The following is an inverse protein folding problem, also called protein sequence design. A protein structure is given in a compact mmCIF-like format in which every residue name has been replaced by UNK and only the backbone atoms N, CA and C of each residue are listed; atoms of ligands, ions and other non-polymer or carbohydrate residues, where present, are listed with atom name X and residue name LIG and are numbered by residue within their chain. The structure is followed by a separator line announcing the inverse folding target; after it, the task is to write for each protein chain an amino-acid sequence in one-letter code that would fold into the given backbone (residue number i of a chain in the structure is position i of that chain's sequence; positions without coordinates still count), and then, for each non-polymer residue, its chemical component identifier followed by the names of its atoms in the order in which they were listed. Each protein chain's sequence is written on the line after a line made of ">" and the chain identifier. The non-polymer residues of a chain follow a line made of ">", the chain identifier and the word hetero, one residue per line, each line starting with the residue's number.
data_IF_883333569596
#
_entry.id   IF_883333569596
#
_cell.length_a   1.000
_cell.length_b   1.000
_cell.length_c   1.000
_cell.angle_alpha   90.00
_cell.angle_beta   90.00
_cell.angle_gamma   90.00
#
_symmetry.space_group_name_H-M   'P 1'
#
loop_
_entity.id
_entity.type
_entity.pdbx_description
1 polymer ?
#
# COMPACT_ATOMS: atom_id res chain seq x y z
N UNK A 1 2.93 9.28 22.78
CA UNK A 1 3.17 8.51 21.97
C UNK A 1 2.00 7.84 21.33
N UNK A 2 2.11 8.36 20.13
CA UNK A 2 1.41 8.17 18.99
C UNK A 2 1.02 6.78 18.39
N UNK A 3 -0.26 6.12 18.49
CA UNK A 3 -0.88 5.06 18.40
C UNK A 3 -0.38 4.52 16.54
N UNK A 4 0.85 4.20 16.42
CA UNK A 4 1.22 3.79 15.08
C UNK A 4 0.32 2.57 14.82
N UNK A 5 -0.83 2.32 15.32
CA UNK A 5 -1.43 1.04 14.88
C UNK A 5 -2.58 1.46 14.18
N UNK A 6 -3.43 2.64 14.11
CA UNK A 6 -3.83 3.33 13.33
C UNK A 6 -3.25 3.91 11.98
N UNK A 7 -4.33 3.32 10.63
CA UNK A 7 -4.19 4.55 9.79
C UNK A 7 -4.67 5.86 9.68
N UNK A 8 -3.36 6.52 9.54
CA UNK A 8 -4.21 8.14 9.83
C UNK A 8 -4.95 8.25 9.04
N UNK A 9 -5.41 9.63 9.29
CA UNK A 9 -6.64 9.74 8.78
C UNK A 9 -6.98 10.20 6.87
N UNK A 10 -5.99 11.08 6.62
CA UNK A 10 -6.18 11.87 5.15
C UNK A 10 -5.28 10.82 4.03
N UNK A 11 -4.96 9.53 4.70
CA UNK A 11 -3.95 8.67 4.18
C UNK A 11 -5.38 7.47 3.99
N UNK A 12 -5.95 7.27 5.04
CA UNK A 12 -7.40 6.51 4.73
C UNK A 12 -8.12 6.88 3.79
N UNK A 13 -8.45 8.38 4.05
CA UNK A 13 -9.48 9.07 3.03
C UNK A 13 -8.76 8.97 1.68
N UNK A 14 -7.62 9.32 1.27
CA UNK A 14 -6.75 8.98 -0.03
C UNK A 14 -7.28 7.48 -0.40
N UNK A 15 -6.32 6.55 0.52
CA UNK A 15 -6.83 5.22 0.16
C UNK A 15 -7.98 4.73 -0.42
N UNK A 16 -9.57 5.43 0.17
CA UNK A 16 -10.58 5.38 -0.17
C UNK A 16 -11.12 5.43 -1.08
N UNK A 17 -10.17 6.76 -1.83
CA UNK A 17 -11.00 7.67 -2.92
C UNK A 17 -10.45 6.73 -4.35
N UNK A 18 -9.05 5.81 -3.85
CA UNK A 18 -8.81 5.11 -5.14
C UNK A 18 -9.48 3.67 -5.27
N UNK A 19 -10.39 3.18 -4.61
CA UNK A 19 -11.19 2.14 -4.78
C UNK A 19 -12.24 2.37 -5.55
N UNK A 20 -12.91 1.29 -6.13
CA UNK A 20 -13.70 1.01 -7.12
C UNK A 20 -15.33 1.61 -6.49
N UNK A 21 -16.51 2.44 -7.31
CA UNK A 21 -17.78 2.17 -6.66
C UNK A 21 -18.09 1.20 -6.01
N UNK A 22 -18.77 1.11 -4.84
CA UNK A 22 -19.26 0.31 -3.91
C UNK A 22 -18.18 -0.35 -2.97
N UNK A 23 -17.14 0.01 -3.38
CA UNK A 23 -15.73 -0.90 -2.19
C UNK A 23 -15.64 -0.17 -1.38
N UNK A 24 -15.51 -0.17 -0.09
CA UNK A 24 -15.00 -0.07 1.04
C UNK A 24 -13.91 -0.72 1.78
N UNK A 25 -13.29 0.06 2.45
CA UNK A 25 -12.14 -0.32 3.74
C UNK A 25 -12.69 -0.54 5.23
N UNK A 26 -12.64 -1.70 5.09
CA UNK A 26 -13.67 -2.83 6.00
C UNK A 26 -12.44 -3.09 7.12
N UNK A 27 -11.08 -3.50 7.08
CA UNK A 27 -10.13 -3.87 8.04
C UNK A 27 -8.29 -2.96 7.64
N UNK A 28 -7.67 -2.30 8.57
CA UNK A 28 -6.49 -2.69 8.44
C UNK A 28 -5.08 -2.86 9.26
N UNK A 29 -4.76 -3.83 9.11
CA UNK A 29 -3.55 -4.50 9.69
C UNK A 29 -2.33 -4.73 9.69
N UNK A 30 -1.80 -4.49 10.75
CA UNK A 30 -0.09 -3.98 10.76
C UNK A 30 0.66 -5.32 9.51
N UNK A 31 1.41 -4.98 8.47
CA UNK A 31 1.84 -5.80 8.03
C UNK A 31 3.47 -6.35 8.15
N UNK A 32 4.12 -7.02 8.99
CA UNK A 32 5.77 -6.65 9.63
C UNK A 32 6.31 -7.22 8.26
N UNK A 33 7.28 -6.40 8.31
CA UNK A 33 8.30 -7.02 6.98
C UNK A 33 8.93 -5.39 6.43
N UNK A 34 8.67 -4.46 6.58
CA UNK A 34 9.05 -3.01 6.16
C UNK A 34 10.26 -2.28 6.58
N UNK A 35 11.23 -2.59 6.88
CA UNK A 35 12.42 -1.97 7.29
C UNK A 35 12.61 0.00 7.51
N UNK A 36 11.86 -0.05 6.01
CA UNK A 36 11.73 2.11 5.89
C UNK A 36 10.72 2.43 5.28
N UNK A 37 9.02 1.53 5.23
CA UNK A 37 8.35 2.14 5.46
C UNK A 37 7.18 1.05 6.33
N UNK A 38 6.05 2.17 7.06
CA UNK A 38 5.08 1.28 7.51
C UNK A 38 4.29 0.92 6.90
N UNK A 39 3.81 -0.63 6.68
CA UNK A 39 2.79 -1.19 5.93
C UNK A 39 1.58 -1.86 6.43
N UNK A 40 0.78 -1.55 5.74
CA UNK A 40 -0.93 -1.87 6.11
C UNK A 40 -1.23 -2.80 4.90
N UNK A 41 -1.97 -4.30 5.33
CA UNK A 41 -3.06 -4.88 5.07
C UNK A 41 -4.23 -3.83 4.96
N UNK A 42 -4.68 -3.33 3.60
CA UNK A 42 -6.11 -3.03 3.95
C UNK A 42 -6.98 -3.90 2.92
N UNK A 43 -8.08 -4.66 4.17
CA UNK A 43 -9.01 -5.55 3.44
C UNK A 43 -10.11 -4.57 2.90
N UNK A 44 -10.76 -4.75 1.48
CA UNK A 44 -11.74 -4.30 0.82
C UNK A 44 -13.02 -4.88 1.08
N UNK A 45 -13.68 -4.60 1.22
CA UNK A 45 -15.16 -4.96 1.18
C UNK A 45 -16.52 -4.54 -0.26
N UNK A 46 -16.55 -5.49 -0.81
CA UNK A 46 -17.64 -4.98 -1.80
C UNK A 46 -18.98 -5.15 -1.63
N UNK A 47 -20.49 -4.57 -2.00
CA UNK A 47 -21.08 -4.84 -1.82
C UNK A 47 -22.05 -6.03 -2.31
N UNK A 48 -21.40 -7.03 -2.66
CA UNK A 48 -21.73 -7.85 -2.99
C UNK A 48 -21.45 -8.99 -2.11
N UNK A 49 -20.37 -8.92 -0.96
CA UNK A 49 -19.86 -9.48 0.35
C UNK A 49 -18.67 -9.97 0.09
N UNK A 50 -17.85 -9.97 -1.12
CA UNK A 50 -16.49 -10.59 -1.89
C UNK A 50 -15.52 -9.27 -0.86
N UNK A 51 -14.40 -9.71 -0.73
CA UNK A 51 -13.48 -9.07 -0.04
C UNK A 51 -12.25 -9.35 -1.23
N UNK A 52 -11.29 -8.21 -1.22
CA UNK A 52 -10.13 -8.51 -1.74
C UNK A 52 -9.02 -7.68 -0.72
N UNK A 53 -7.60 -7.59 -0.92
CA UNK A 53 -6.41 -6.91 -0.12
C UNK A 53 -5.84 -6.39 -0.73
N UNK A 54 -5.24 -4.97 -0.32
CA UNK A 54 -4.72 -4.13 -0.50
C UNK A 54 -3.44 -3.72 0.31
N UNK A 55 -2.38 -3.71 -0.37
CA UNK A 55 -1.16 -2.67 0.57
C UNK A 55 -1.17 -1.65 0.44
N UNK A 56 -1.22 -1.06 1.79
CA UNK A 56 -0.18 0.23 1.73
C UNK A 56 1.05 0.40 2.42
N UNK A 57 1.60 1.19 1.58
CA UNK A 57 3.10 1.72 2.17
C UNK A 57 3.23 3.21 2.24
N UNK A 58 3.44 3.57 4.00
CA UNK A 58 3.59 4.95 4.28
C UNK A 58 4.93 5.12 4.69
N UNK A 59 6.20 5.91 4.29
CA UNK A 59 7.08 6.32 4.26
C UNK A 59 7.50 7.37 5.94
N UNK A 60 7.47 6.85 6.95
CA UNK A 60 7.64 7.95 8.01
C UNK A 60 8.95 8.33 8.06
N UNK A 61 9.41 9.46 8.21
CA UNK A 61 10.51 10.04 9.10
C UNK A 61 11.99 9.66 7.64
N UNK A 62 11.57 8.86 6.91
CA UNK A 62 12.64 8.87 5.53
C UNK A 62 12.86 9.81 4.95
N UNK A 63 14.09 10.34 4.33
CA UNK A 63 14.51 10.93 3.57
C UNK A 63 14.99 10.61 2.08
N UNK A 64 14.31 11.75 1.56
CA UNK A 64 14.17 11.26 -0.02
C UNK A 64 13.17 10.06 -0.61
N UNK A 65 12.44 9.86 0.40
CA UNK A 65 11.21 8.98 -0.34
C UNK A 65 10.54 9.06 -1.61
N UNK A 66 10.27 10.16 -1.89
CA UNK A 66 9.88 10.64 -3.31
C UNK A 66 10.29 9.76 -4.15
N UNK A 67 11.69 9.96 -4.33
CA UNK A 67 12.40 9.30 -5.41
C UNK A 67 12.40 7.75 -5.20
N UNK A 68 12.59 7.25 -3.71
CA UNK A 68 12.27 5.91 -3.84
C UNK A 68 10.98 5.89 -4.65
N UNK A 69 9.81 5.92 -4.28
CA UNK A 69 8.24 5.62 -4.75
C UNK A 69 8.11 6.27 -6.11
N UNK A 70 9.06 7.37 -6.55
CA UNK A 70 8.32 6.91 -7.94
C UNK A 70 9.20 6.10 -9.00
N UNK A 71 10.08 5.63 -8.48
CA UNK A 71 10.82 4.34 -9.20
C UNK A 71 10.23 3.21 -8.65
N UNK A 72 9.97 3.05 -7.20
CA UNK A 72 8.85 2.07 -7.52
C UNK A 72 7.61 1.70 -8.51
N UNK A 73 6.99 3.05 -8.10
CA UNK A 73 5.48 3.64 -9.27
C UNK A 73 5.70 3.08 -10.71
N UNK A 74 7.21 3.33 -10.84
CA UNK A 74 7.30 3.22 -11.98
C UNK A 74 7.81 1.96 -12.60
N UNK A 75 8.35 1.30 -11.59
CA UNK A 75 8.75 -0.37 -11.88
C UNK A 75 6.89 -0.84 -12.34
N UNK A 76 6.64 -0.70 -11.14
CA UNK A 76 5.20 -1.69 -10.98
C UNK A 76 4.16 -1.21 -12.09
N UNK A 77 4.17 -0.12 -12.34
CA UNK A 77 3.44 0.20 -13.92
C UNK A 77 4.28 -0.60 -15.13
N UNK A 78 5.92 -0.67 -14.96
CA UNK A 78 6.23 -1.43 -16.59
C UNK A 78 6.14 -3.01 -16.32
N UNK A 79 5.89 -3.63 -15.03
CA UNK A 79 5.53 -4.69 -14.69
C UNK A 79 4.01 -5.38 -15.03
N UNK A 80 3.37 -4.51 -15.08
CA UNK A 80 2.07 -4.82 -15.34
C UNK A 80 2.40 -5.19 -16.99
N UNK A 81 2.89 -5.05 -17.56
CA UNK A 81 2.81 -5.11 -19.20
C UNK A 81 3.27 -6.24 -19.14
N UNK A 82 4.10 -7.18 -18.46
CA UNK A 82 4.89 -8.42 -18.65
C UNK A 82 4.19 -9.46 -17.79
N UNK A 83 4.81 -10.85 -17.93
CA UNK A 83 4.34 -12.06 -17.77
C UNK A 83 5.24 -12.38 -16.03
N UNK A 84 5.39 -10.99 -15.71
CA UNK A 84 6.00 -11.30 -14.21
C UNK A 84 5.01 -11.03 -13.09
N UNK A 85 4.89 -11.90 -12.57
CA UNK A 85 3.78 -12.19 -11.35
C UNK A 85 4.41 -10.76 -10.17
N UNK A 86 3.77 -9.78 -10.28
CA UNK A 86 3.95 -8.33 -9.68
C UNK A 86 3.17 -7.99 -9.02
N UNK A 87 2.88 -6.97 -7.69
CA UNK A 87 1.56 -6.23 -7.70
C UNK A 87 1.51 -5.70 -8.03
N UNK A 88 0.21 -4.89 -8.35
CA UNK A 88 -0.14 -3.94 -8.98
C UNK A 88 -0.07 -2.65 -8.77
N UNK A 89 0.18 -1.27 -9.10
CA UNK A 89 -0.27 -0.24 -8.64
C UNK A 89 -1.58 0.51 -8.67
N UNK A 90 -2.06 0.67 -7.59
CA UNK A 90 -3.44 1.52 -7.54
C UNK A 90 -3.57 2.80 -7.12
N UNK A 91 -2.38 3.55 -6.86
CA UNK A 91 -2.02 4.59 -6.30
C UNK A 91 -0.81 5.01 -5.72
N UNK A 92 -0.16 6.34 -6.14
CA UNK A 92 0.91 7.25 -5.31
C UNK A 92 1.09 8.37 -5.08
N UNK A 93 1.18 8.61 -3.84
CA UNK A 93 1.34 9.97 -3.54
C UNK A 93 2.81 10.38 -2.91
N UNK A 94 3.56 10.83 -4.32
CA UNK A 94 5.02 10.18 -3.59
C UNK A 94 5.59 12.15 -2.74
N UNK A 95 4.89 13.01 -3.18
CA UNK A 95 4.85 14.24 -2.45
C UNK A 95 4.48 14.53 -1.21
N UNK A 96 3.59 13.52 -0.50
CA UNK A 96 2.92 13.61 0.59
C UNK A 96 1.32 14.95 0.09
N UNK A 97 1.13 15.39 -1.22
CA UNK A 97 0.44 15.99 -1.35
C UNK A 97 -1.21 15.74 -1.01
N UNK A 98 -1.90 14.46 0.06
CA UNK A 98 -3.17 14.30 -0.58
C UNK A 98 -3.10 13.43 0.94
N UNK A 99 -1.79 12.28 1.29
CA UNK A 99 -1.24 11.65 2.44
C UNK A 99 -0.63 12.41 3.45
N UNK A 100 -0.77 12.14 4.54
CA UNK A 100 0.24 12.85 6.24
C UNK A 100 1.58 12.55 5.41
N UNK A 101 2.10 11.45 5.11
CA UNK A 101 3.50 10.63 4.24
C UNK A 101 3.46 10.16 3.08
N UNK A 102 4.45 10.22 2.17
CA UNK A 102 4.85 9.55 1.24
C UNK A 102 4.18 8.39 0.99
N UNK A 103 3.10 8.09 0.26
CA UNK A 103 2.75 6.61 -0.10
C UNK A 103 2.45 6.05 -1.09
N UNK A 104 2.04 4.45 -1.24
CA UNK A 104 1.79 3.80 -2.59
C UNK A 104 0.76 2.89 -1.63
N UNK A 105 0.30 2.66 -3.32
CA UNK A 105 -1.17 1.64 -2.81
C UNK A 105 -0.93 0.93 -3.93
N UNK A 106 -0.64 -0.75 -3.58
CA UNK A 106 -0.86 -1.66 -4.13
C UNK A 106 -1.63 -2.99 -4.18
N UNK A 107 -1.84 -3.92 -5.14
CA UNK A 107 -2.48 -5.43 -5.06
C UNK A 107 -1.77 -5.69 -3.69
N UNK A 108 -2.17 -6.96 -2.97
CA UNK A 108 -1.49 -8.01 -2.45
C UNK A 108 -0.87 -9.39 -3.22
N UNK A 109 0.13 -9.29 -3.31
CA UNK A 109 0.88 -10.52 -3.83
C UNK A 109 0.82 -11.83 -2.86
N UNK A 110 -0.12 -12.88 -2.92
CA UNK A 110 -0.15 -13.33 -2.14
C UNK A 110 1.40 -13.98 -2.19
N UNK A 111 1.99 -14.64 -1.01
CA UNK A 111 3.09 -14.74 -0.40
C UNK A 111 3.10 -15.02 1.19
N UNK A 112 4.88 -15.95 1.19
CA UNK A 112 5.40 -15.87 2.34
C UNK A 112 6.60 -15.63 2.30
N UNK A 113 7.28 -14.85 3.12
CA UNK A 113 8.65 -14.48 2.85
C UNK A 113 9.33 -15.42 3.72
N UNK A 114 10.67 -16.03 2.97
CA UNK A 114 11.18 -17.49 3.16
C UNK A 114 12.62 -16.23 4.14
N UNK A 115 12.80 -16.80 5.02
CA UNK A 115 13.94 -15.62 5.66
C UNK A 115 15.10 -16.85 6.14
N UNK A 116 14.86 -18.13 5.81
CA UNK A 116 15.86 -19.14 6.19
C UNK A 116 16.51 -19.55 4.86
N UNK A 117 17.21 -19.28 4.10
CA UNK A 117 18.05 -20.03 2.94
C UNK A 117 19.34 -20.86 3.96
N UNK A 118 18.50 -22.36 3.93
CA UNK A 118 19.42 -23.36 4.02
C UNK A 118 20.33 -23.70 3.21
#
# INVERSE_FOLDING_TARGET
>A
MSDHTAVRANTLAWAASRLAAGERIVRADVLLGGITAEMRRLTIGSLNGDTRTLVLRSYVGVGNANHALTREATALTMLAATEVTAPELVGVDPLAAECEYPSLLMTHLPGRTLLNAT
#
